data_IF_179125511765
#
_entry.id   IF_179125511765
#
_cell.length_a   1.000
_cell.length_b   1.000
_cell.length_c   1.000
_cell.angle_alpha   90.00
_cell.angle_beta   90.00
_cell.angle_gamma   90.00
#
_symmetry.space_group_name_H-M   'P 1'
#
loop_
_entity.id
_entity.type
_entity.pdbx_description
1 polymer ?
#
# COMPACT_ATOMS: atom_id res chain seq x y z
N UNK A 1 38.16 6.23 9.72
CA UNK A 1 37.28 5.64 8.82
C UNK A 1 36.07 6.23 8.47
N UNK A 2 36.19 7.57 7.28
CA UNK A 2 35.41 7.95 6.59
C UNK A 2 34.52 7.35 6.33
N UNK A 3 32.70 7.54 6.40
CA UNK A 3 32.41 7.13 5.59
C UNK A 3 31.88 8.59 4.58
N UNK A 4 32.01 8.60 4.00
CA UNK A 4 31.16 9.52 2.47
C UNK A 4 29.99 9.27 2.72
N UNK A 5 29.35 10.09 2.92
CA UNK A 5 27.69 9.82 2.68
C UNK A 5 27.59 10.77 1.26
N UNK A 6 27.72 9.24 0.32
CA UNK A 6 27.85 9.68 -1.05
C UNK A 6 26.36 10.42 -1.32
N UNK A 7 25.55 11.95 -1.68
CA UNK A 7 24.54 12.34 -1.99
C UNK A 7 24.05 11.57 -3.45
N UNK A 8 23.44 10.73 -3.43
CA UNK A 8 22.78 10.30 -4.87
C UNK A 8 21.70 10.97 -4.90
N UNK A 9 21.47 11.59 -5.82
CA UNK A 9 20.31 12.29 -6.45
C UNK A 9 19.43 11.35 -7.52
N UNK A 10 18.51 10.84 -6.85
CA UNK A 10 17.91 9.76 -7.54
C UNK A 10 16.45 10.90 -7.86
N UNK A 11 16.40 11.23 -8.93
CA UNK A 11 15.74 11.36 -9.66
C UNK A 11 14.23 9.92 -10.29
N UNK A 12 13.70 10.46 -9.28
CA UNK A 12 12.60 9.64 -9.57
C UNK A 12 11.27 10.94 -9.83
N UNK A 13 11.19 10.80 -11.43
CA UNK A 13 10.00 10.90 -12.26
C UNK A 13 9.58 9.77 -12.83
N UNK A 14 8.10 9.56 -11.39
CA UNK A 14 7.52 8.66 -11.59
C UNK A 14 6.84 8.28 -12.70
N UNK A 15 7.41 8.05 -13.64
CA UNK A 15 6.65 7.53 -15.47
C UNK A 15 5.81 6.77 -14.52
N UNK A 16 4.10 7.20 -14.75
CA UNK A 16 2.76 6.50 -14.71
C UNK A 16 2.86 5.97 -16.28
N UNK A 17 3.24 4.57 -16.13
CA UNK A 17 2.82 3.41 -16.87
C UNK A 17 1.29 3.59 -17.41
N UNK A 18 0.97 4.04 -17.85
CA UNK A 18 -0.78 3.17 -18.30
C UNK A 18 -0.64 2.09 -18.80
N UNK A 19 -0.62 1.46 -17.82
CA UNK A 19 -0.90 -0.33 -17.89
C UNK A 19 -2.13 -0.40 -18.80
N UNK A 20 -2.07 -0.71 -19.46
CA UNK A 20 -3.21 -1.13 -20.60
C UNK A 20 -3.49 -2.44 -20.09
N UNK A 21 -3.80 -2.90 -19.46
CA UNK A 21 -4.18 -4.26 -18.19
C UNK A 21 -4.91 -3.22 -16.95
N UNK A 22 -6.17 -3.64 -17.67
CA UNK A 22 -7.54 -3.14 -16.78
C UNK A 22 -8.16 -3.87 -15.54
N UNK A 23 -7.20 -3.70 -14.57
CA UNK A 23 -7.15 -4.71 -13.60
C UNK A 23 -8.43 -4.08 -12.30
N UNK A 24 -9.71 -4.66 -12.54
CA UNK A 24 -10.52 -3.77 -11.70
C UNK A 24 -10.27 -3.88 -9.97
N UNK A 25 -10.30 -2.58 -9.55
CA UNK A 25 -10.11 -2.62 -8.40
C UNK A 25 -10.64 -2.25 -7.54
N UNK A 26 -10.85 -2.54 -6.32
CA UNK A 26 -12.05 -2.22 -5.52
C UNK A 26 -12.28 -0.86 -4.71
N UNK A 27 -12.58 -0.61 -4.37
CA UNK A 27 -12.46 0.72 -3.17
C UNK A 27 -11.75 0.53 -2.12
N UNK A 28 -11.44 0.14 -1.09
CA UNK A 28 -10.28 -0.56 -0.21
C UNK A 28 -9.47 -0.51 -1.19
N UNK A 29 -9.17 -1.11 -2.26
CA UNK A 29 -7.33 -1.31 -3.00
C UNK A 29 -7.21 0.21 -3.21
N UNK A 30 -8.24 0.99 -3.50
CA UNK A 30 -7.91 1.89 -4.05
C UNK A 30 -7.47 3.30 -3.03
N UNK A 31 -8.18 2.86 -1.91
CA UNK A 31 -8.09 3.61 -0.04
C UNK A 31 -6.50 2.94 0.21
N UNK A 32 -6.27 1.36 0.57
CA UNK A 32 -4.85 1.03 1.02
C UNK A 32 -3.66 1.62 -0.22
N UNK A 33 -3.38 2.23 -1.44
CA UNK A 33 -2.91 2.29 -2.52
C UNK A 33 -2.29 3.64 -2.10
N UNK A 34 -3.78 4.81 -1.48
CA UNK A 34 -3.60 5.86 -1.47
C UNK A 34 -2.64 6.38 0.11
N UNK A 35 -3.16 5.54 0.89
CA UNK A 35 -2.08 5.65 2.49
C UNK A 35 -1.09 5.47 2.39
N UNK A 36 -0.71 4.33 1.63
CA UNK A 36 0.68 4.32 1.36
C UNK A 36 1.39 5.19 0.60
N UNK A 37 0.51 5.78 -0.69
CA UNK A 37 1.55 7.12 -1.48
C UNK A 37 1.75 8.20 -0.27
N UNK A 38 0.61 8.23 -0.05
CA UNK A 38 0.86 9.73 1.73
C UNK A 38 2.08 9.21 2.43
N UNK A 39 2.12 8.16 3.06
CA UNK A 39 3.21 7.90 3.97
C UNK A 39 4.67 7.90 3.39
N UNK A 40 4.65 7.56 2.16
CA UNK A 40 6.05 7.50 1.15
C UNK A 40 6.22 8.82 1.11
N UNK A 41 5.40 9.88 0.95
CA UNK A 41 5.33 11.12 0.23
C UNK A 41 6.01 11.93 1.69
N UNK A 42 5.11 11.76 2.61
CA UNK A 42 5.57 12.54 3.92
C UNK A 42 7.14 11.29 4.85
N UNK A 43 7.47 10.78 4.44
CA UNK A 43 8.39 9.72 5.12
C UNK A 43 10.29 10.35 3.71
N UNK A 44 9.35 11.22 2.82
CA UNK A 44 10.56 12.09 2.01
C UNK A 44 10.60 13.60 2.62
N UNK A 45 9.67 13.78 3.43
CA UNK A 45 10.19 15.17 3.83
C UNK A 45 10.55 15.27 5.33
N UNK A 46 10.64 13.78 6.21
CA UNK A 46 11.32 13.50 7.14
C UNK A 46 12.78 12.83 6.95
N UNK A 47 12.88 12.31 5.96
CA UNK A 47 14.39 12.50 5.56
C UNK A 47 14.79 13.08 4.98
N UNK A 48 14.83 14.14 4.39
CA UNK A 48 15.58 15.01 3.84
C UNK A 48 15.60 16.41 5.41
N UNK A 49 14.78 16.47 6.51
CA UNK A 49 14.96 16.43 7.49
C UNK A 49 15.69 15.81 8.47
N UNK A 50 16.21 15.11 8.63
CA UNK A 50 16.91 14.42 8.81
C UNK A 50 16.43 13.25 10.29
N UNK A 51 15.30 12.96 9.69
CA UNK A 51 14.18 12.55 10.76
C UNK A 51 14.34 10.75 10.69
N UNK A 52 15.71 9.91 10.91
CA UNK A 52 15.62 8.55 10.10
C UNK A 52 14.43 8.07 10.86
N UNK A 53 14.44 7.83 12.53
CA UNK A 53 13.19 7.00 12.82
C UNK A 53 11.51 7.29 12.32
N UNK A 54 11.48 8.08 12.43
CA UNK A 54 10.12 8.49 11.83
C UNK A 54 10.02 8.19 9.94
N UNK A 55 11.38 8.97 9.47
CA UNK A 55 11.30 8.01 8.38
C UNK A 55 10.85 6.23 8.39
N UNK A 56 11.58 5.57 8.93
CA UNK A 56 11.25 4.19 9.16
C UNK A 56 10.11 3.98 9.27
N UNK A 57 9.49 4.46 10.30
CA UNK A 57 8.08 4.40 10.66
C UNK A 57 7.14 4.38 10.19
N UNK A 58 7.32 5.46 8.85
CA UNK A 58 6.25 5.76 7.78
C UNK A 58 6.10 5.21 6.42
N UNK A 59 7.26 4.83 6.29
CA UNK A 59 8.13 3.27 5.44
C UNK A 59 7.62 2.12 5.81
N UNK A 60 7.01 1.79 6.95
CA UNK A 60 6.83 0.50 7.83
C UNK A 60 5.28 0.84 7.60
N UNK A 61 4.57 1.97 8.17
CA UNK A 61 2.96 2.03 7.71
C UNK A 61 2.19 2.11 6.02
N UNK A 62 3.14 2.25 5.46
CA UNK A 62 3.09 2.34 3.71
C UNK A 62 2.80 1.00 3.32
N UNK A 63 3.82 -0.26 3.70
CA UNK A 63 4.09 -1.46 3.67
C UNK A 63 2.89 -2.05 4.27
N UNK A 64 2.74 -1.77 5.46
CA UNK A 64 1.45 -2.45 6.14
C UNK A 64 0.17 -2.26 5.28
N UNK A 65 0.02 -0.54 4.78
CA UNK A 65 -1.60 -0.35 4.36
C UNK A 65 -1.46 -1.16 2.71
N UNK A 66 -0.37 -1.61 2.07
CA UNK A 66 -0.31 -2.49 0.71
C UNK A 66 -0.36 -3.67 0.95
N UNK A 67 -0.04 -3.98 1.93
CA UNK A 67 0.45 -5.85 2.74
C UNK A 67 -1.43 -6.29 2.61
N UNK A 68 -2.21 -5.43 3.12
CA UNK A 68 -3.68 -5.62 3.24
C UNK A 68 -4.29 -5.61 1.87
N UNK A 69 -3.91 -5.30 0.85
CA UNK A 69 -4.44 -5.55 -0.35
C UNK A 69 -4.42 -7.11 -0.69
N UNK A 70 -3.53 -8.03 -0.49
CA UNK A 70 -3.09 -9.60 -0.91
C UNK A 70 -3.86 -9.88 0.12
N UNK A 71 -4.08 -9.31 1.47
CA UNK A 71 -5.04 -10.66 2.51
C UNK A 71 -6.49 -10.38 2.33
N UNK A 72 -7.16 -9.98 0.89
CA UNK A 72 -8.28 -10.23 0.70
C UNK A 72 -8.44 -12.04 0.36
N UNK A 73 -7.57 -12.67 0.85
CA UNK A 73 -7.64 -14.28 0.76
C UNK A 73 -8.39 -14.83 1.96
N UNK A 74 -9.22 -14.14 3.02
CA UNK A 74 -9.06 -14.10 4.35
C UNK A 74 -11.24 -13.98 3.76
N UNK A 75 -11.68 -14.72 2.67
CA UNK A 75 -13.32 -14.68 2.63
C UNK A 75 -14.02 -14.51 4.14
N UNK A 76 -13.96 -13.44 4.66
CA UNK A 76 -14.62 -14.12 6.16
C UNK A 76 -15.86 -15.04 5.75
N UNK A 77 -15.77 -15.90 6.83
CA UNK A 77 -17.29 -17.12 7.00
C UNK A 77 -18.63 -16.58 6.52
N UNK A 78 -18.61 -14.84 7.42
CA UNK A 78 -19.95 -14.63 7.74
C UNK A 78 -20.72 -13.97 6.38
N UNK A 79 -19.14 -13.18 5.27
CA UNK A 79 -19.93 -13.10 3.68
C UNK A 79 -19.73 -14.16 3.20
N UNK A 80 -19.65 -15.30 3.32
CA UNK A 80 -20.17 -16.81 3.11
C UNK A 80 -21.44 -17.38 3.11
N UNK A 81 -21.80 -17.17 4.76
CA UNK A 81 -22.89 -17.21 4.76
C UNK A 81 -24.55 -16.59 4.34
N UNK A 82 -23.57 -15.07 4.67
CA UNK A 82 -24.81 -13.88 4.06
C UNK A 82 -24.88 -14.24 2.91
N UNK A 83 -24.05 -15.04 1.85
CA UNK A 83 -24.61 -15.14 0.14
C UNK A 83 -25.47 -16.33 0.10
N UNK A 84 -24.47 -17.38 1.06
CA UNK A 84 -25.26 -18.63 0.71
C UNK A 84 -27.04 -18.82 1.75
N UNK A 85 -26.76 -17.95 2.42
CA UNK A 85 -28.34 -17.31 3.27
C UNK A 85 -29.51 -17.02 2.54
N UNK A 86 -28.84 -16.53 1.26
CA UNK A 86 -30.10 -15.87 0.24
C UNK A 86 -30.16 -17.13 -0.60
N UNK A 87 -29.70 -18.33 -1.14
CA UNK A 87 -29.72 -19.78 -1.72
C UNK A 87 -31.01 -19.78 -0.52
N UNK A 88 -31.96 -20.93 -1.60
CA UNK A 88 -33.13 -21.72 -0.79
C UNK A 88 -31.99 -22.91 -0.19
N UNK A 89 -32.49 -23.22 0.76
CA UNK A 89 -31.71 -24.52 1.02
C UNK A 89 -32.31 -26.20 0.24
N UNK A 90 -31.48 -26.13 -0.44
CA UNK A 90 -31.46 -27.67 -1.59
C UNK A 90 -31.38 -27.34 -3.13
N UNK A 91 -29.96 -26.82 -3.95
CA UNK A 91 -29.58 -27.07 -4.80
C UNK A 91 -28.37 -28.02 -4.93
#
# INVERSE_FOLDING_TARGET
IELAVGSTKRNTRYEIRDTKYGVALTARHKQAVTEAIENVGESINELKAGSDEVTAMMLRAAYQAISDIDSAGRIDDEILERIFSRFCIGK
#
